data_IF_259016294853
#
_entry.id   IF_259016294853
#
_cell.length_a   1.000
_cell.length_b   1.000
_cell.length_c   1.000
_cell.angle_alpha   90.00
_cell.angle_beta   90.00
_cell.angle_gamma   90.00
#
_symmetry.space_group_name_H-M   'P 1'
#
loop_
_entity.id
_entity.type
_entity.pdbx_description
1 polymer ?
#
# COMPACT_ATOMS: atom_id res chain seq x y z
N UNK A 1 -22.06 15.87 -9.42
CA UNK A 1 -21.98 14.22 -10.08
C UNK A 1 -21.98 13.07 -8.91
N UNK A 2 -20.59 13.22 -7.85
CA UNK A 2 -20.85 12.42 -7.12
C UNK A 2 -21.29 11.75 -6.19
N UNK A 3 -23.00 12.32 -5.71
CA UNK A 3 -23.59 11.78 -5.40
C UNK A 3 -25.26 11.49 -6.40
N UNK A 4 -24.54 11.59 -7.75
CA UNK A 4 -25.37 10.93 -9.01
C UNK A 4 -25.61 9.80 -9.08
N UNK A 5 -26.49 9.46 -10.08
CA UNK A 5 -27.19 8.54 -10.27
C UNK A 5 -26.05 7.71 -11.51
N UNK A 6 -25.67 8.49 -11.99
CA UNK A 6 -24.59 8.92 -13.15
C UNK A 6 -23.32 8.14 -12.49
N UNK A 7 -22.46 8.54 -11.37
CA UNK A 7 -21.35 8.39 -10.37
C UNK A 7 -21.23 6.74 -10.00
N UNK A 8 -20.85 5.69 -10.32
CA UNK A 8 -20.47 4.77 -10.49
C UNK A 8 -19.29 4.21 -9.59
N UNK A 9 -18.89 5.47 -8.96
CA UNK A 9 -17.17 5.27 -8.53
C UNK A 9 -17.80 5.01 -7.20
N UNK A 10 -17.09 4.07 -5.92
CA UNK A 10 -17.06 3.85 -5.09
C UNK A 10 -15.74 3.68 -4.21
N UNK A 11 -15.62 4.22 -2.67
CA UNK A 11 -14.22 4.16 -1.72
C UNK A 11 -12.97 4.96 -2.67
N UNK A 12 -13.46 6.15 -3.05
CA UNK A 12 -11.99 6.89 -2.85
C UNK A 12 -12.26 8.65 -2.16
N UNK A 13 -11.43 8.43 -1.92
CA UNK A 13 -11.17 9.98 -1.28
C UNK A 13 -11.35 11.23 -2.61
N UNK A 14 -11.94 12.39 -2.58
CA UNK A 14 -11.88 13.10 -3.76
C UNK A 14 -11.73 14.87 -2.88
N UNK A 15 -10.46 15.29 -3.21
CA UNK A 15 -10.39 16.96 -2.80
C UNK A 15 -10.88 18.00 -3.56
N UNK A 16 -11.63 18.67 -3.37
CA UNK A 16 -12.28 19.41 -4.05
C UNK A 16 -12.35 20.91 -3.08
N UNK A 17 -11.81 21.85 -3.75
CA UNK A 17 -11.26 23.39 -2.94
C UNK A 17 -11.71 23.97 -4.22
N UNK A 18 -11.77 25.46 -4.28
CA UNK A 18 -11.84 26.64 -5.34
C UNK A 18 -11.44 26.15 -6.84
N UNK A 19 -12.76 24.95 -7.31
CA UNK A 19 -12.83 24.83 -8.47
C UNK A 19 -11.88 23.20 -8.74
N UNK A 20 -10.82 23.49 -7.98
CA UNK A 20 -10.00 22.25 -8.28
C UNK A 20 -10.57 20.70 -7.71
N UNK A 21 -10.36 19.42 -8.50
CA UNK A 21 -10.87 17.94 -7.83
C UNK A 21 -9.75 17.36 -7.72
N UNK A 22 -9.05 16.33 -7.24
CA UNK A 22 -8.42 15.05 -7.57
C UNK A 22 -8.57 14.15 -6.85
N UNK A 23 -7.88 12.63 -6.86
CA UNK A 23 -8.47 11.67 -6.02
C UNK A 23 -6.89 11.96 -5.05
N UNK A 24 -7.29 11.19 -4.09
CA UNK A 24 -6.23 10.81 -3.08
C UNK A 24 -6.43 9.05 -2.64
N UNK A 25 -5.25 8.75 -2.50
CA UNK A 25 -5.55 7.39 -2.35
C UNK A 25 -4.20 6.64 -1.07
N UNK A 26 -4.05 5.73 -0.44
CA UNK A 26 -3.27 5.39 0.37
C UNK A 26 -2.37 4.41 -0.88
N UNK A 27 -0.80 4.43 -0.62
CA UNK A 27 0.28 3.93 -1.22
C UNK A 27 0.83 2.98 -0.52
N UNK A 28 1.53 1.73 -0.99
CA UNK A 28 1.73 0.79 0.31
C UNK A 28 3.37 0.79 -0.75
N UNK A 29 4.43 1.37 0.50
CA UNK A 29 5.89 1.16 -0.56
C UNK A 29 6.46 -0.67 -0.50
N UNK A 30 7.56 -0.90 -1.46
CA UNK A 30 7.70 -2.01 -1.56
C UNK A 30 7.86 -2.84 -0.25
N UNK A 31 8.27 -2.44 0.96
CA UNK A 31 8.25 -3.23 1.93
C UNK A 31 9.20 -4.17 2.30
N UNK A 32 9.77 -5.03 3.44
CA UNK A 32 10.92 -5.91 3.32
C UNK A 32 10.61 -7.51 3.92
N UNK A 33 11.06 -8.37 3.25
CA UNK A 33 10.77 -10.00 3.81
C UNK A 33 11.81 -9.82 4.08
N UNK A 34 11.69 -10.05 5.73
CA UNK A 34 12.60 -10.17 6.92
C UNK A 34 13.34 -11.83 7.11
N UNK A 35 11.61 -12.28 7.08
CA UNK A 35 11.90 -13.79 7.78
C UNK A 35 12.38 -14.61 6.58
N UNK A 36 13.72 -15.47 7.00
CA UNK A 36 14.39 -16.17 6.03
C UNK A 36 14.13 -18.03 6.98
N UNK A 37 13.60 -18.93 5.78
CA UNK A 37 13.69 -20.14 6.11
C UNK A 37 12.70 -20.65 7.29
N UNK A 38 11.84 -19.32 7.33
CA UNK A 38 10.90 -19.66 8.35
C UNK A 38 11.00 -18.94 10.23
N UNK A 39 12.55 -18.27 9.88
CA UNK A 39 13.14 -17.68 11.19
C UNK A 39 12.17 -16.32 11.26
N UNK A 40 12.07 -16.12 12.90
CA UNK A 40 11.63 -15.07 12.70
C UNK A 40 12.53 -13.73 13.22
N UNK A 41 12.41 -12.61 12.73
CA UNK A 41 13.73 -11.63 12.26
C UNK A 41 13.80 -10.99 14.16
N UNK A 42 15.05 -10.75 14.09
CA UNK A 42 15.19 -9.80 15.02
C UNK A 42 15.12 -8.26 15.03
N UNK A 43 14.99 -7.84 16.37
CA UNK A 43 14.64 -6.12 16.43
C UNK A 43 15.93 -5.38 15.37
N UNK A 44 16.61 -5.95 15.76
CA UNK A 44 18.19 -5.66 14.64
C UNK A 44 17.96 -5.53 13.06
N UNK A 45 17.66 -6.99 12.65
CA UNK A 45 17.47 -7.12 11.37
C UNK A 45 16.84 -6.05 11.40
N UNK A 46 15.21 -6.14 11.73
CA UNK A 46 13.90 -4.92 11.10
C UNK A 46 14.76 -3.63 11.44
N UNK A 47 15.31 -3.49 12.21
CA UNK A 47 16.40 -1.88 12.02
C UNK A 47 17.41 -2.20 11.36
N UNK A 48 18.12 -2.56 11.24
CA UNK A 48 19.18 -2.50 9.53
C UNK A 48 18.28 -2.48 8.55
N UNK A 49 17.04 -2.67 8.43
CA UNK A 49 16.41 -2.78 7.06
C UNK A 49 15.03 -1.72 6.95
N UNK A 50 15.19 -0.90 8.01
CA UNK A 50 14.27 -0.07 7.86
C UNK A 50 13.84 1.26 6.97
N UNK A 51 14.67 1.31 6.04
CA UNK A 51 15.27 2.45 4.76
C UNK A 51 14.32 1.24 4.05
N UNK A 52 14.38 0.63 3.63
CA UNK A 52 13.88 -0.44 3.13
C UNK A 52 12.23 -0.38 3.19
N UNK A 53 12.05 -0.89 4.80
CA UNK A 53 10.52 -1.14 5.14
C UNK A 53 9.93 0.17 5.02
N UNK A 54 10.71 1.32 4.93
CA UNK A 54 9.89 2.93 4.76
C UNK A 54 10.41 3.19 3.80
N UNK A 55 10.80 3.16 2.84
CA UNK A 55 10.82 3.49 1.07
C UNK A 55 9.66 3.48 0.40
N UNK A 56 9.28 4.70 0.03
CA UNK A 56 8.32 4.89 -0.96
C UNK A 56 8.52 4.93 -2.68
N UNK A 57 9.71 4.40 -2.89
CA UNK A 57 9.85 4.07 -3.98
C UNK A 57 8.86 3.45 -4.68
N UNK A 58 8.85 3.78 -6.16
CA UNK A 58 7.79 2.76 -6.62
C UNK A 58 6.78 2.22 -5.89
N UNK A 59 5.66 2.91 -5.37
CA UNK A 59 4.70 2.71 -3.97
C UNK A 59 3.86 1.96 -5.12
N UNK A 60 3.10 1.64 -4.46
CA UNK A 60 1.81 0.74 -5.64
C UNK A 60 0.05 1.04 -4.54
N UNK A 61 -0.43 1.03 -5.26
CA UNK A 61 -1.78 1.53 -4.75
C UNK A 61 -2.70 -0.10 -4.70
N UNK A 62 -3.01 -0.78 -3.64
CA UNK A 62 -4.30 -1.39 -3.46
C UNK A 62 -5.43 -1.16 -3.08
N UNK A 63 -6.25 -1.58 -4.41
CA UNK A 63 -7.47 -1.44 -3.89
C UNK A 63 -8.57 -2.15 -3.07
N UNK A 64 -7.81 -3.30 -3.04
CA UNK A 64 -8.73 -4.28 -2.08
C UNK A 64 -7.77 -4.88 -1.23
N UNK A 65 -7.57 -5.83 0.00
CA UNK A 65 -6.68 -6.29 0.84
C UNK A 65 -6.10 -7.61 -0.09
N UNK A 66 -6.96 -8.44 -0.72
CA UNK A 66 -6.45 -9.69 -1.68
C UNK A 66 -5.25 -9.21 -2.35
N UNK A 67 -5.44 -7.91 -3.22
CA UNK A 67 -4.27 -8.09 -4.51
C UNK A 67 -2.82 -7.70 -2.62
N UNK A 68 -2.74 -7.52 -1.65
CA UNK A 68 -1.33 -6.87 -0.90
C UNK A 68 -0.85 -8.45 -0.58
N UNK A 69 -1.86 -9.81 -0.86
CA UNK A 69 -0.95 -11.15 -1.05
C UNK A 69 -0.25 -11.35 -1.82
N UNK A 70 -0.32 -11.20 -3.26
CA UNK A 70 0.82 -11.23 -4.11
C UNK A 70 2.36 -10.64 -4.03
N UNK A 71 2.22 -9.71 -2.60
CA UNK A 71 3.56 -9.04 -2.41
C UNK A 71 4.25 -9.89 -1.05
N UNK A 72 2.75 -10.64 -0.61
CA UNK A 72 3.47 -11.51 0.35
C UNK A 72 3.80 -13.13 -0.13
N UNK A 73 3.86 -13.01 -1.69
CA UNK A 73 3.84 -14.49 -2.23
C UNK A 73 5.36 -15.43 -1.13
N UNK A 74 6.37 -14.58 -1.70
CA UNK A 74 7.33 -15.08 -0.82
C UNK A 74 7.51 -15.89 0.79
N UNK A 75 6.70 -15.63 1.44
CA UNK A 75 6.43 -15.83 2.47
C UNK A 75 5.71 -17.34 2.83
N UNK A 76 5.18 -17.53 1.53
CA UNK A 76 4.73 -19.01 2.02
C UNK A 76 5.50 -19.96 1.26
N UNK A 77 6.71 -19.75 0.81
CA UNK A 77 7.89 -20.62 0.21
C UNK A 77 8.61 -21.15 1.28
#
# INVERSE_FOLDING_TARGET
YMCSEECQDSGMIINATLGYFSRTAILTGPGAILSKDGKIPSPEEVRDSWNTITSLESPKYFNQLPEMFGVLTPLFQ
#
